data_IF_894559320425
#
_entry.id   IF_894559320425
#
_cell.length_a   1.000
_cell.length_b   1.000
_cell.length_c   1.000
_cell.angle_alpha   90.00
_cell.angle_beta   90.00
_cell.angle_gamma   90.00
#
_symmetry.space_group_name_H-M   'P 1'
#
loop_
_entity.id
_entity.type
_entity.pdbx_description
1 polymer ?
#
# COMPACT_ATOMS: atom_id res chain seq x y z
N UNK A 1 39.02 -15.44 -49.70
CA UNK A 1 39.51 -14.75 -49.25
C UNK A 1 39.81 -15.11 -47.39
N UNK A 2 40.08 -16.29 -46.96
CA UNK A 2 41.27 -16.44 -46.39
C UNK A 2 41.77 -15.31 -45.40
N UNK A 3 41.79 -14.71 -44.31
CA UNK A 3 42.62 -15.77 -43.51
C UNK A 3 42.40 -15.24 -42.11
N UNK A 4 43.17 -16.38 -40.83
CA UNK A 4 44.10 -16.12 -39.93
C UNK A 4 43.83 -14.77 -38.50
N UNK A 5 43.90 -15.24 -37.40
CA UNK A 5 44.01 -16.41 -36.20
C UNK A 5 44.86 -15.52 -35.13
N UNK A 6 44.99 -15.89 -33.89
CA UNK A 6 45.62 -16.12 -32.55
C UNK A 6 45.31 -14.24 -32.04
N UNK A 7 46.11 -14.40 -30.87
CA UNK A 7 46.37 -14.75 -29.15
C UNK A 7 46.02 -14.62 -28.31
N UNK A 8 45.55 -14.92 -26.88
CA UNK A 8 46.64 -15.86 -25.97
C UNK A 8 45.85 -15.68 -24.72
N UNK A 9 45.99 -17.46 -24.19
CA UNK A 9 46.98 -17.44 -23.43
C UNK A 9 46.37 -17.15 -21.81
N UNK A 10 46.34 -18.07 -21.16
CA UNK A 10 47.46 -18.79 -19.83
C UNK A 10 46.39 -19.23 -18.44
N UNK A 11 46.52 -20.73 -18.89
CA UNK A 11 47.31 -21.82 -17.31
C UNK A 11 46.40 -21.44 -16.67
N UNK A 12 45.95 -22.89 -16.35
CA UNK A 12 46.93 -23.87 -15.38
C UNK A 12 46.19 -23.94 -14.11
N UNK A 13 45.69 -24.70 -13.21
CA UNK A 13 45.55 -26.31 -13.46
C UNK A 13 44.77 -27.23 -11.84
N UNK A 14 44.40 -28.09 -12.29
CA UNK A 14 44.23 -29.53 -11.68
C UNK A 14 43.61 -28.93 -9.95
N UNK A 15 42.85 -29.93 -9.70
CA UNK A 15 42.42 -31.11 -8.69
C UNK A 15 41.96 -31.88 -8.85
N UNK A 16 42.64 -33.10 -8.93
CA UNK A 16 41.78 -34.67 -8.90
C UNK A 16 40.89 -35.23 -8.87
N UNK A 17 41.32 -36.64 -9.01
CA UNK A 17 40.75 -37.96 -9.97
C UNK A 17 40.90 -38.63 -9.07
N UNK A 18 39.74 -39.97 -8.28
CA UNK A 18 39.69 -41.07 -8.07
C UNK A 18 37.95 -41.48 -8.09
N UNK A 19 37.68 -42.74 -8.57
CA UNK A 19 38.13 -43.90 -8.52
C UNK A 19 36.63 -44.62 -8.48
N UNK A 20 36.22 -45.43 -9.53
CA UNK A 20 35.00 -46.19 -9.48
C UNK A 20 33.88 -46.36 -8.55
N UNK A 21 33.26 -47.97 -8.61
CA UNK A 21 32.31 -48.16 -9.73
C UNK A 21 30.56 -48.56 -8.91
N UNK A 22 29.51 -48.32 -9.90
CA UNK A 22 28.51 -49.44 -9.49
C UNK A 22 27.96 -49.40 -7.98
N UNK A 23 26.35 -48.86 -8.14
CA UNK A 23 25.46 -49.73 -7.74
C UNK A 23 23.91 -48.72 -7.66
N UNK A 24 22.59 -49.19 -8.73
CA UNK A 24 21.41 -48.69 -8.35
C UNK A 24 21.00 -48.95 -7.20
N UNK A 25 20.51 -47.90 -6.84
CA UNK A 25 19.63 -48.35 -5.52
C UNK A 25 19.03 -46.74 -5.18
N UNK A 26 17.49 -46.63 -5.36
CA UNK A 26 16.63 -45.34 -4.79
C UNK A 26 15.66 -46.49 -3.95
N UNK A 27 14.95 -45.88 -2.65
CA UNK A 27 15.31 -43.80 -2.56
C UNK A 27 14.89 -43.55 -0.67
N UNK A 28 14.69 -42.97 -0.42
CA UNK A 28 13.73 -41.86 0.64
C UNK A 28 14.84 -41.39 1.78
N UNK A 29 14.86 -40.04 2.00
CA UNK A 29 13.56 -38.89 1.93
C UNK A 29 14.17 -37.78 2.44
N UNK A 30 14.60 -37.19 1.27
CA UNK A 30 14.16 -35.31 1.09
C UNK A 30 12.38 -35.25 1.43
N UNK A 31 12.40 -34.94 2.43
CA UNK A 31 10.92 -34.65 2.87
C UNK A 31 10.87 -33.31 1.55
N UNK A 32 10.01 -33.29 0.43
CA UNK A 32 9.24 -32.92 -0.42
C UNK A 32 8.00 -33.40 0.38
N UNK A 33 7.88 -32.38 1.48
CA UNK A 33 6.23 -32.39 1.65
C UNK A 33 5.84 -32.10 0.71
N UNK A 34 5.06 -33.44 0.33
CA UNK A 34 3.65 -33.11 -0.89
C UNK A 34 2.91 -31.85 -0.18
N UNK A 35 2.86 -31.11 -0.59
CA UNK A 35 1.76 -29.98 -0.45
C UNK A 35 0.34 -30.40 -0.98
N UNK A 36 -0.16 -31.53 -0.07
CA UNK A 36 -1.48 -31.85 0.11
C UNK A 36 -1.56 -30.47 -0.08
N UNK A 37 -2.96 -29.90 -0.96
CA UNK A 37 -3.48 -28.96 -1.23
C UNK A 37 -4.30 -28.55 0.12
N UNK A 38 -4.30 -28.73 1.68
CA UNK A 38 -4.88 -27.95 2.81
C UNK A 38 -4.80 -26.75 1.99
N UNK A 39 -6.51 -26.47 2.16
CA UNK A 39 -6.55 -25.19 2.27
C UNK A 39 -6.38 -24.21 2.85
N UNK A 40 -5.37 -23.49 3.02
CA UNK A 40 -4.18 -22.70 3.54
C UNK A 40 -4.42 -21.64 2.88
N UNK A 41 -5.17 -20.53 3.09
CA UNK A 41 -4.98 -19.09 2.12
C UNK A 41 -3.70 -18.66 2.46
N UNK A 42 -2.75 -18.52 1.47
CA UNK A 42 -1.41 -17.77 1.87
C UNK A 42 -1.52 -16.46 1.00
N UNK A 43 -0.94 -15.48 2.06
CA UNK A 43 -0.84 -13.57 1.32
C UNK A 43 -0.24 -14.04 -0.26
N UNK A 44 -0.85 -13.26 -1.46
CA UNK A 44 -0.03 -13.51 -2.43
C UNK A 44 1.16 -13.02 -2.76
N UNK A 45 1.88 -11.69 -1.73
CA UNK A 45 2.56 -10.70 -1.85
C UNK A 45 3.66 -11.36 -1.02
N UNK A 46 3.55 -11.99 0.25
CA UNK A 46 4.54 -12.62 0.69
C UNK A 46 4.65 -13.66 1.64
N UNK A 47 4.05 -14.31 0.88
CA UNK A 47 3.24 -15.80 1.02
C UNK A 47 3.42 -16.12 2.42
N UNK A 48 3.38 -15.42 3.33
CA UNK A 48 2.29 -15.94 4.77
C UNK A 48 1.47 -16.32 4.72
N UNK A 49 1.02 -17.21 5.82
CA UNK A 49 -0.25 -17.30 6.20
C UNK A 49 -1.05 -15.76 6.83
N UNK A 50 -2.51 -15.98 7.31
CA UNK A 50 -3.10 -15.50 7.85
C UNK A 50 -2.76 -15.33 9.46
N UNK A 51 -2.73 -14.19 10.02
CA UNK A 51 -2.57 -14.93 11.65
C UNK A 51 -3.98 -13.35 12.14
N UNK A 52 -3.95 -13.45 13.48
CA UNK A 52 -5.57 -12.81 14.11
C UNK A 52 -4.45 -11.24 14.20
N UNK A 53 -3.66 -10.67 13.99
CA UNK A 53 -2.98 -9.69 13.74
C UNK A 53 -3.07 -8.79 12.72
N UNK A 54 -2.81 -10.20 11.47
CA UNK A 54 -2.92 -9.57 10.13
C UNK A 54 -3.95 -10.70 9.46
N UNK A 55 -5.08 -10.53 9.28
CA UNK A 55 -6.14 -11.78 8.51
C UNK A 55 -5.59 -11.40 7.28
N UNK A 56 -6.01 -12.21 6.05
CA UNK A 56 -5.67 -12.20 4.85
C UNK A 56 -7.63 -11.91 4.45
N UNK A 57 -7.39 -10.64 3.29
CA UNK A 57 -8.50 -10.19 2.99
C UNK A 57 -9.02 -10.66 1.06
N UNK A 58 -9.67 -10.57 1.05
CA UNK A 58 -10.24 -10.59 -0.90
C UNK A 58 -10.21 -9.45 -1.09
N UNK A 59 -9.14 -8.84 -1.63
CA UNK A 59 -9.36 -7.07 -2.73
C UNK A 59 -9.90 -7.25 -3.80
N UNK A 60 -9.80 -7.99 -4.57
CA UNK A 60 -10.70 -8.27 -5.86
C UNK A 60 -11.38 -9.67 -6.19
N UNK A 61 -12.32 -9.82 -7.46
CA UNK A 61 -12.26 -10.61 -7.77
C UNK A 61 -11.90 -12.05 -8.56
N UNK A 62 -10.38 -12.20 -8.23
CA UNK A 62 -9.40 -13.37 -8.77
C UNK A 62 -9.93 -14.40 -7.63
N UNK A 63 -9.53 -15.45 -8.30
CA UNK A 63 -9.96 -17.05 -8.34
C UNK A 63 -8.84 -17.99 -7.19
N UNK A 64 -8.63 -18.65 -6.76
CA UNK A 64 -7.74 -19.61 -6.05
C UNK A 64 -6.65 -18.46 -5.32
N UNK A 65 -5.22 -19.30 -4.93
CA UNK A 65 -4.66 -18.41 -4.28
C UNK A 65 -4.40 -17.05 -4.41
N UNK A 66 -4.67 -16.67 -5.32
CA UNK A 66 -3.87 -15.01 -5.96
C UNK A 66 -5.54 -13.70 -5.22
N UNK A 67 -6.62 -14.46 -5.02
CA UNK A 67 -6.90 -13.47 -4.33
C UNK A 67 -6.80 -13.32 -2.88
N UNK A 68 -6.09 -14.00 -1.67
CA UNK A 68 -5.61 -13.59 -0.80
C UNK A 68 -4.59 -13.18 -0.74
N UNK A 69 -4.62 -11.55 0.49
CA UNK A 69 -3.62 -10.51 1.05
C UNK A 69 -3.36 -10.24 2.35
N UNK A 70 -2.84 -9.77 2.37
CA UNK A 70 -2.76 -9.30 3.71
C UNK A 70 -3.21 -7.38 3.36
N UNK A 71 -3.62 -7.06 4.15
CA UNK A 71 -3.97 -5.44 4.16
C UNK A 71 -3.09 -4.89 4.17
N UNK A 72 -2.03 -5.03 5.01
CA UNK A 72 -0.70 -4.05 5.02
C UNK A 72 0.05 -4.27 3.25
N UNK A 73 0.55 -5.52 3.32
CA UNK A 73 0.56 -5.84 2.09
C UNK A 73 0.24 -5.33 0.53
N UNK A 74 -1.07 -5.37 0.64
CA UNK A 74 -1.49 -4.40 -0.50
C UNK A 74 -1.40 -3.12 -0.38
N UNK A 75 -1.76 -2.24 0.27
CA UNK A 75 -1.35 -0.99 1.34
C UNK A 75 0.50 -0.78 0.55
N UNK A 76 0.98 -1.60 0.79
CA UNK A 76 2.27 -1.35 0.45
C UNK A 76 2.33 -1.27 -1.05
N UNK A 77 2.11 -2.08 -1.56
CA UNK A 77 2.38 -2.78 -3.24
C UNK A 77 1.20 -1.20 -3.42
N UNK A 78 0.72 -0.73 -3.33
CA UNK A 78 -0.37 -0.12 -3.87
C UNK A 78 0.36 1.59 -3.94
N UNK A 79 0.84 1.48 -2.63
CA UNK A 79 1.98 3.00 -2.39
C UNK A 79 2.72 3.09 -3.32
N UNK A 80 3.62 1.60 -4.02
CA UNK A 80 4.80 1.29 -4.53
C UNK A 80 4.38 1.51 -5.98
N UNK A 81 3.32 0.99 -6.79
CA UNK A 81 3.06 0.70 -7.64
C UNK A 81 1.84 2.06 -8.54
N UNK A 82 1.62 2.97 -7.50
CA UNK A 82 0.59 3.41 -7.72
C UNK A 82 -0.93 3.35 -8.67
N UNK A 83 -0.80 2.22 -8.60
CA UNK A 83 -1.95 1.52 -8.70
C UNK A 83 -3.03 0.97 -8.25
N UNK A 84 -4.38 1.14 -7.89
CA UNK A 84 -5.29 0.63 -7.38
C UNK A 84 -6.28 0.14 -8.22
N UNK A 85 -5.82 -1.07 -8.94
CA UNK A 85 -6.60 -2.01 -9.68
C UNK A 85 -5.56 -3.23 -9.52
N UNK A 86 -6.55 -4.45 -9.35
CA UNK A 86 -5.77 -5.75 -9.50
C UNK A 86 -5.02 -5.61 -11.27
N UNK A 87 -3.67 -6.52 -11.47
CA UNK A 87 -3.02 -6.38 -12.54
C UNK A 87 -3.98 -7.58 -13.27
N UNK A 88 -4.53 -8.67 -12.62
CA UNK A 88 -4.90 -9.36 -13.59
C UNK A 88 -6.10 -9.61 -13.59
N UNK A 89 -7.21 -9.29 -13.10
CA UNK A 89 -8.67 -8.91 -12.83
C UNK A 89 -9.43 -7.69 -13.30
N UNK A 90 -8.22 -6.66 -13.23
CA UNK A 90 -8.31 -5.18 -13.44
C UNK A 90 -9.68 -4.54 -12.86
N UNK A 91 -10.07 -5.30 -11.68
CA UNK A 91 -11.15 -4.57 -10.82
C UNK A 91 -10.59 -3.62 -9.77
N UNK A 92 -11.09 -2.88 -9.45
CA UNK A 92 -10.46 -1.85 -8.20
C UNK A 92 -10.61 -2.50 -6.98
N UNK A 93 -9.50 -2.40 -5.91
CA UNK A 93 -9.00 -3.02 -4.89
C UNK A 93 -10.51 -2.88 -4.13
N UNK A 94 -10.86 -3.59 -3.62
CA UNK A 94 -11.93 -3.37 -2.20
C UNK A 94 -10.62 -3.04 -0.87
N UNK A 95 -10.31 -2.06 -1.01
CA UNK A 95 -9.75 -0.99 0.08
C UNK A 95 -10.93 -0.94 1.67
N UNK A 96 -11.06 -2.35 2.63
CA UNK A 96 -11.29 -1.96 3.97
C UNK A 96 -10.34 -0.88 4.39
N UNK A 97 -11.01 0.46 4.49
CA UNK A 97 -10.22 1.51 4.92
C UNK A 97 -10.59 1.57 6.23
N UNK A 98 -10.03 0.85 7.35
CA UNK A 98 -10.66 1.30 8.61
C UNK A 98 -9.11 2.37 8.95
N UNK A 99 -10.47 3.25 8.33
CA UNK A 99 -9.57 4.50 8.55
C UNK A 99 -9.82 4.37 9.98
N UNK A 100 -8.26 4.80 11.08
CA UNK A 100 -8.47 4.81 12.37
C UNK A 100 -9.38 5.78 12.97
N UNK A 101 -10.21 5.43 13.66
CA UNK A 101 -11.07 6.19 14.20
C UNK A 101 -10.49 7.71 14.58
N UNK A 102 -11.52 8.10 13.91
CA UNK A 102 -10.99 9.86 14.14
C UNK A 102 -10.09 10.39 15.39
N UNK A 103 -10.49 9.76 16.27
CA UNK A 103 -9.89 9.43 17.96
C UNK A 103 -8.77 8.94 18.31
N UNK A 104 -7.47 8.04 17.28
CA UNK A 104 -6.67 7.84 17.56
C UNK A 104 -5.79 8.53 16.17
N UNK A 105 -6.22 9.27 15.39
CA UNK A 105 -5.07 10.25 14.68
C UNK A 105 -4.19 11.13 15.71
N UNK A 106 -2.94 10.60 15.39
CA UNK A 106 -1.72 11.40 16.21
C UNK A 106 -1.92 12.78 15.57
N UNK A 107 -1.87 13.34 16.64
CA UNK A 107 -2.17 15.02 16.54
C UNK A 107 -0.94 15.41 15.48
N UNK A 108 -1.37 16.32 13.95
CA UNK A 108 -0.57 16.75 13.26
C UNK A 108 -0.33 17.91 14.45
N UNK A 109 1.02 17.57 14.53
CA UNK A 109 2.34 18.68 15.24
C UNK A 109 2.41 19.90 14.77
N UNK A 110 1.40 20.88 14.54
CA UNK A 110 0.55 22.09 13.96
C UNK A 110 1.97 23.08 14.92
N UNK A 111 3.00 23.62 14.42
CA UNK A 111 3.96 24.60 14.86
C UNK A 111 3.09 25.94 15.54
N UNK A 112 3.47 26.14 16.88
CA UNK A 112 2.40 27.09 17.65
C UNK A 112 2.51 28.35 16.12
N UNK A 113 3.52 28.46 15.63
CA UNK A 113 3.12 30.08 14.34
C UNK A 113 2.21 29.66 13.27
N UNK A 114 1.98 28.17 12.83
CA UNK A 114 1.08 27.57 12.04
C UNK A 114 -0.41 27.58 12.53
N UNK A 115 -0.52 26.83 13.83
CA UNK A 115 -1.77 27.56 14.63
C UNK A 115 -2.16 28.44 14.80
N UNK A 116 -1.16 29.79 14.93
CA UNK A 116 -1.26 31.09 15.05
C UNK A 116 -2.01 31.88 14.22
N UNK A 117 -1.22 31.49 13.07
CA UNK A 117 -2.06 31.46 11.44
C UNK A 117 -3.29 31.32 11.01
N UNK A 118 -3.46 29.97 11.17
CA UNK A 118 -4.97 29.64 10.99
C UNK A 118 -5.94 30.63 11.99
N UNK A 119 -5.36 30.32 13.36
CA UNK A 119 -6.50 31.20 14.45
C UNK A 119 -6.48 32.88 13.70
N UNK A 120 -5.58 33.53 13.53
CA UNK A 120 -6.05 35.13 13.40
C UNK A 120 -6.57 34.96 12.01
N UNK A 121 -6.54 33.86 11.08
CA UNK A 121 -7.75 33.85 9.40
C UNK A 121 -8.81 33.49 9.96
N UNK A 122 -9.05 32.92 10.72
CA UNK A 122 -10.49 32.07 10.99
C UNK A 122 -11.25 33.34 11.74
N UNK A 123 -10.45 34.16 13.11
CA UNK A 123 -10.88 35.78 13.57
C UNK A 123 -11.18 36.30 12.49
N UNK A 124 -10.02 36.66 11.49
CA UNK A 124 -10.12 37.78 10.69
C UNK A 124 -11.87 37.49 10.27
N UNK A 125 -11.93 36.12 9.61
CA UNK A 125 -12.94 35.70 8.60
C UNK A 125 -14.31 35.95 9.47
N UNK A 126 -14.32 35.46 10.54
CA UNK A 126 -15.65 35.42 11.63
C UNK A 126 -16.13 37.07 11.66
N UNK A 127 -15.19 38.10 12.23
CA UNK A 127 -15.30 39.55 12.42
C UNK A 127 -15.54 39.97 10.82
N UNK A 128 -15.21 39.93 9.92
CA UNK A 128 -15.53 40.46 8.62
C UNK A 128 -17.25 39.85 8.30
N UNK A 129 -17.49 38.74 8.52
CA UNK A 129 -18.71 38.01 8.41
C UNK A 129 -20.27 38.68 9.69
N UNK A 130 -19.13 39.07 10.51
CA UNK A 130 -20.11 39.73 11.81
C UNK A 130 -20.37 41.48 11.19
N UNK A 131 -19.35 41.99 10.92
CA UNK A 131 -19.59 43.48 10.18
C UNK A 131 -21.05 43.59 8.88
N UNK A 132 -20.45 42.45 8.38
CA UNK A 132 -21.32 42.31 6.96
C UNK A 132 -23.24 42.28 7.60
N UNK A 133 -23.39 40.97 7.99
CA UNK A 133 -23.94 41.15 8.53
C UNK A 133 -24.84 42.17 9.51
N UNK A 134 -24.19 42.53 10.66
CA UNK A 134 -24.78 43.66 11.38
C UNK A 134 -24.93 44.95 10.58
N UNK A 135 -24.50 45.14 9.76
CA UNK A 135 -24.69 46.51 8.39
C UNK A 135 -25.54 46.14 7.69
N UNK A 136 -25.82 44.70 7.23
CA UNK A 136 -26.94 44.38 6.68
C UNK A 136 -28.26 44.73 7.11
N UNK A 137 -28.35 44.20 8.63
CA UNK A 137 -29.57 44.10 9.34
C UNK A 137 -30.05 45.78 9.67
N UNK A 138 -28.71 46.49 9.79
CA UNK A 138 -29.10 47.59 10.01
C UNK A 138 -30.08 48.64 8.97
N UNK A 139 -29.09 48.35 7.68
CA UNK A 139 -29.82 48.84 6.33
C UNK A 139 -30.87 48.26 6.18
N UNK A 140 -31.22 46.86 6.05
CA UNK A 140 -32.83 46.44 6.38
C UNK A 140 -34.08 46.94 7.29
N UNK A 141 -33.22 46.79 8.90
CA UNK A 141 -34.45 48.02 9.94
C UNK A 141 -34.91 49.15 9.32
N UNK A 142 -33.97 49.81 8.80
CA UNK A 142 -33.94 51.44 8.05
C UNK A 142 -35.24 51.28 7.00
N UNK A 143 -34.64 50.46 5.66
CA UNK A 143 -35.80 50.28 5.08
C UNK A 143 -36.96 49.83 5.61
N UNK A 144 -37.16 49.01 6.38
CA UNK A 144 -38.67 48.73 6.46
C UNK A 144 -39.09 49.59 7.52
N UNK A 145 -38.55 50.44 7.86
CA UNK A 145 -39.19 52.12 8.36
C UNK A 145 -39.43 52.80 7.48
N UNK A 146 -38.90 53.15 6.48
CA UNK A 146 -39.71 53.55 5.44
C UNK A 146 -40.02 53.15 4.69
N UNK A 147 -40.74 51.62 4.54
CA UNK A 147 -41.52 51.57 3.65
C UNK A 147 -42.90 51.52 4.88
N UNK A 148 -42.46 51.53 6.15
CA UNK A 148 -44.15 51.64 6.85
C UNK A 148 -44.15 53.16 7.28
N UNK A 149 -43.56 54.22 7.08
CA UNK A 149 -44.29 55.50 6.84
C UNK A 149 -45.08 55.90 5.64
#
# INVERSE_FOLDING_TARGET
NEKTLGHSASRSSNISKAGSPTSVNAPIGFSRTSVTPSNQDICRICHCEGDEDSPLITPCHCTGSLRFVHQACLQQWIKSSDTRCCELCKFEFIMETKLKPLRKWEKLQMTASERRKIMCSVTFHVIAITCVVWSLYVLIDRTAEEIKQ
#
